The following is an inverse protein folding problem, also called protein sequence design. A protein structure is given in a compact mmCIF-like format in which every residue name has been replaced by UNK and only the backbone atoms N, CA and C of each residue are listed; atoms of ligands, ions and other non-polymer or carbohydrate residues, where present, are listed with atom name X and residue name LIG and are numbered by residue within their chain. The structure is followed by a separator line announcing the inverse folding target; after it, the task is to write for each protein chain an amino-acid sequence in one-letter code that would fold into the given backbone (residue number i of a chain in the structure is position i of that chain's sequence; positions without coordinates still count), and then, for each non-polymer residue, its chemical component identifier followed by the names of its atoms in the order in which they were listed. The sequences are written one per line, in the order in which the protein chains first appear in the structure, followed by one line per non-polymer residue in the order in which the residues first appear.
data_IF_825818561213
#
_entry.id   IF_825818561213
#
_cell.length_a   1.000
_cell.length_b   1.000
_cell.length_c   1.000
_cell.angle_alpha   90.00
_cell.angle_beta   90.00
_cell.angle_gamma   90.00
#
_symmetry.space_group_name_H-M   'P 1'
#
loop_
_entity.id
_entity.type
_entity.pdbx_description
1 polymer ?
#
# COMPACT_ATOMS: atom_id res chain seq x y z
N UNK A 1 7.66 12.35 -21.52
CA UNK A 1 8.35 13.68 -21.29
C UNK A 1 8.31 13.62 -19.72
N UNK A 2 9.49 14.11 -19.47
CA UNK A 2 10.00 13.52 -18.44
C UNK A 2 9.34 14.64 -17.23
N UNK A 3 9.16 13.51 -16.13
CA UNK A 3 8.24 14.14 -14.88
C UNK A 3 9.20 15.12 -13.91
N UNK A 4 9.20 16.17 -14.40
CA UNK A 4 9.41 17.23 -13.68
C UNK A 4 9.32 17.68 -11.95
N UNK A 5 8.59 16.51 -11.63
CA UNK A 5 8.59 16.47 -10.10
C UNK A 5 9.45 15.99 -9.17
N UNK A 6 10.48 15.37 -9.92
CA UNK A 6 11.41 15.05 -8.93
C UNK A 6 12.89 16.02 -8.81
N UNK A 7 12.89 17.12 -9.10
CA UNK A 7 13.15 18.10 -9.33
C UNK A 7 13.39 19.31 -8.22
N UNK A 8 12.74 19.45 -7.66
CA UNK A 8 12.97 20.55 -6.53
C UNK A 8 13.02 19.91 -5.55
N UNK A 9 14.35 20.72 -5.09
CA UNK A 9 15.16 20.10 -3.60
C UNK A 9 13.66 20.58 -2.35
N UNK A 10 13.41 19.07 -1.43
CA UNK A 10 13.08 19.15 -0.80
C UNK A 10 10.88 18.87 -0.88
N UNK A 11 10.90 18.34 -2.41
CA UNK A 11 9.74 17.90 -3.00
C UNK A 11 9.61 16.31 -2.89
N UNK A 12 10.84 15.63 -2.66
CA UNK A 12 11.05 14.20 -2.99
C UNK A 12 9.69 13.83 -2.76
N UNK A 13 9.16 12.64 -3.95
CA UNK A 13 8.04 11.50 -3.31
C UNK A 13 8.65 10.86 -2.08
N UNK A 14 7.65 11.12 -1.22
CA UNK A 14 8.07 9.95 -0.10
C UNK A 14 8.31 8.32 -0.66
N UNK A 15 8.80 8.20 -0.16
CA UNK A 15 9.64 6.54 -0.23
C UNK A 15 8.70 5.23 0.11
N UNK A 16 8.19 4.64 -0.52
CA UNK A 16 7.59 3.60 -0.54
C UNK A 16 7.94 2.79 1.13
N UNK A 17 6.85 2.65 1.65
CA UNK A 17 7.09 1.38 3.12
C UNK A 17 5.83 1.00 3.29
N UNK A 18 6.32 -0.12 3.50
CA UNK A 18 5.34 -1.78 3.95
C UNK A 18 5.10 -1.20 5.39
N UNK A 19 5.31 -0.99 6.03
CA UNK A 19 4.87 -0.36 7.24
C UNK A 19 3.73 0.31 7.55
N UNK A 20 4.22 1.51 6.92
CA UNK A 20 3.24 2.70 6.45
C UNK A 20 2.37 2.02 5.49
N UNK A 21 2.28 1.15 4.85
CA UNK A 21 0.58 0.51 4.05
C UNK A 21 0.35 -0.34 4.62
N UNK A 22 1.10 -1.05 5.55
CA UNK A 22 -0.17 -1.67 6.63
C UNK A 22 -0.67 -0.90 7.89
N UNK A 23 -0.04 -0.21 8.37
CA UNK A 23 -0.82 0.95 9.24
C UNK A 23 -1.71 1.86 8.34
N UNK A 24 -2.21 2.22 7.39
CA UNK A 24 -3.47 2.52 6.54
C UNK A 24 -4.21 1.75 6.20
N UNK A 25 -4.06 0.18 6.04
CA UNK A 25 -4.89 -1.05 5.76
C UNK A 25 -5.60 -0.77 7.29
N UNK A 26 -4.81 -0.88 8.25
CA UNK A 26 -5.19 -1.40 9.85
C UNK A 26 -6.61 -0.45 9.93
N UNK A 27 -6.08 1.20 10.38
CA UNK A 27 -7.03 2.27 10.09
C UNK A 27 -8.19 2.61 9.45
N UNK A 28 -7.76 2.03 7.87
CA UNK A 28 -9.30 1.90 6.82
C UNK A 28 -9.92 0.51 7.69
N UNK A 29 -9.50 -0.26 8.20
CA UNK A 29 -10.58 -1.64 8.33
C UNK A 29 -11.21 -1.33 9.54
N UNK A 30 -10.53 -0.67 10.85
CA UNK A 30 -10.99 -0.08 11.81
C UNK A 30 -12.25 0.53 11.81
N UNK A 31 -11.75 1.83 11.08
CA UNK A 31 -12.95 2.43 10.59
C UNK A 31 -13.65 2.44 10.27
N UNK A 32 -14.35 1.07 9.39
CA UNK A 32 -15.13 0.10 8.62
C UNK A 32 -15.56 -0.73 9.40
N UNK A 33 -15.35 -0.79 10.93
CA UNK A 33 -15.61 -1.91 11.77
C UNK A 33 -15.24 -3.50 11.70
N UNK A 34 -14.34 -3.64 11.13
CA UNK A 34 -14.20 -4.84 10.79
C UNK A 34 -13.84 -5.59 12.16
N UNK A 35 -13.56 -6.93 12.15
CA UNK A 35 -13.34 -7.93 13.87
C UNK A 35 -11.71 -7.59 13.46
N UNK A 36 -11.38 -7.74 14.85
CA UNK A 36 -9.80 -7.39 15.27
C UNK A 36 -8.77 -8.93 14.28
N UNK A 37 -10.08 -10.20 14.02
CA UNK A 37 -9.88 -11.36 13.34
C UNK A 37 -9.04 -11.19 11.88
N UNK A 38 -10.34 -10.38 11.42
CA UNK A 38 -10.24 -9.97 10.35
C UNK A 38 -8.75 -9.22 9.74
N UNK A 39 -8.74 -7.81 10.55
CA UNK A 39 -7.15 -6.98 10.40
C UNK A 39 -6.53 -7.96 10.47
N UNK A 40 -6.25 -9.04 11.69
CA UNK A 40 -5.09 -9.79 12.08
C UNK A 40 -4.67 -10.42 10.43
N UNK A 41 -5.76 -11.32 10.00
CA UNK A 41 -5.70 -12.31 8.74
C UNK A 41 -5.06 -11.43 7.68
N UNK A 42 -6.06 -10.26 7.24
CA UNK A 42 -5.28 -8.97 5.93
C UNK A 42 -4.11 -8.75 6.21
N UNK A 43 -3.88 -8.22 7.80
CA UNK A 43 -2.27 -7.68 8.02
C UNK A 43 -1.24 -8.82 7.73
N UNK A 44 -1.80 -10.13 8.15
CA UNK A 44 -0.51 -10.91 8.13
C UNK A 44 -0.47 -11.36 6.66
N UNK A 45 -1.83 -11.24 5.71
CA UNK A 45 -1.04 -11.60 4.21
C UNK A 45 -0.57 -10.61 3.35
N UNK A 46 -0.73 -9.76 4.14
CA UNK A 46 0.30 -8.13 3.78
C UNK A 46 1.57 -8.29 3.39
N UNK A 47 2.40 -9.20 4.58
CA UNK A 47 3.37 -9.85 4.49
C UNK A 47 3.66 -10.59 3.17
N UNK A 48 3.47 -11.62 2.84
CA UNK A 48 3.11 -12.52 1.74
C UNK A 48 3.23 -11.37 0.57
N UNK A 49 1.99 -10.70 0.65
CA UNK A 49 2.25 -9.81 -0.75
C UNK A 49 3.40 -9.01 -1.09
N UNK A 50 3.74 -8.56 -0.41
CA UNK A 50 4.95 -8.16 -0.07
C UNK A 50 6.24 -8.24 -0.60
N UNK A 51 6.50 -9.63 -0.34
CA UNK A 51 7.66 -10.41 -0.82
C UNK A 51 7.31 -11.20 -2.12
N UNK A 52 6.12 -11.01 -2.35
CA UNK A 52 6.09 -12.13 -3.74
C UNK A 52 5.67 -11.27 -4.80
N UNK A 53 5.65 -9.75 -4.77
CA UNK A 53 5.20 -9.32 -5.46
C UNK A 53 5.93 -7.46 -6.01
N UNK A 54 6.33 -7.05 -7.03
CA UNK A 54 6.66 -5.91 -7.48
C UNK A 54 5.72 -5.00 -6.75
N UNK A 55 6.29 -3.43 -6.92
CA UNK A 55 5.30 -2.53 -6.56
C UNK A 55 4.33 -1.87 -7.99
N UNK A 56 4.99 -2.26 -9.04
CA UNK A 56 4.23 -2.84 -10.33
C UNK A 56 3.38 -3.80 -10.53
N UNK A 57 3.75 -4.63 -9.98
CA UNK A 57 2.88 -5.51 -9.74
C UNK A 57 1.44 -5.31 -9.12
N UNK A 58 1.70 -5.07 -7.95
CA UNK A 58 0.25 -4.57 -6.85
C UNK A 58 -0.11 -3.27 -7.80
N UNK A 59 0.60 -2.45 -8.53
CA UNK A 59 -0.41 -1.16 -9.14
C UNK A 59 -1.15 -1.33 -10.34
N UNK A 60 -0.44 -2.12 -11.33
CA UNK A 60 -1.27 -2.90 -12.31
C UNK A 60 -2.56 -3.68 -11.84
N UNK A 61 -2.01 -4.63 -11.01
CA UNK A 61 -3.40 -5.22 -10.18
C UNK A 61 -4.34 -4.41 -9.56
N UNK A 62 -4.04 -3.05 -8.59
CA UNK A 62 -5.23 -2.24 -8.76
C UNK A 62 -5.67 -1.67 -9.48
N UNK A 63 -4.95 -1.10 -11.00
CA UNK A 63 -6.14 -0.65 -12.09
C UNK A 63 -6.94 -1.58 -12.80
N UNK A 64 -6.37 -2.74 -12.66
CA UNK A 64 -7.57 -3.82 -13.13
C UNK A 64 -8.30 -4.45 -12.57
N UNK A 65 -8.33 -3.91 -10.85
CA UNK A 65 -9.56 -4.79 -10.02
C UNK A 65 -11.12 -3.78 -10.04
N UNK A 66 -12.00 -4.36 -10.22
CA UNK A 66 -12.86 -3.38 -9.83
C UNK A 66 -13.51 -3.20 -8.75
N UNK A 67 -12.38 -2.88 -7.37
CA UNK A 67 -12.39 -2.55 -6.32
C UNK A 67 -11.06 -1.57 -6.80
#
# INVERSE_FOLDING_TARGET
MGNAFGMIPGLEPDEWSNDACRGYVIMAMEDCGFSKKDIRRVVGQLYEVFDLNSVEDAKEKYHSSPY
#
